data_IF_733709337993
#
_entry.id   IF_733709337993
#
_cell.length_a   1.000
_cell.length_b   1.000
_cell.length_c   1.000
_cell.angle_alpha   90.00
_cell.angle_beta   90.00
_cell.angle_gamma   90.00
#
_symmetry.space_group_name_H-M   'P 1'
#
loop_
_entity.id
_entity.type
_entity.pdbx_description
1 polymer ?
#
# COMPACT_ATOMS: atom_id res chain seq x y z
N UNK A 1 9.97 -36.04 16.05
CA UNK A 1 10.12 -34.32 16.03
C UNK A 1 9.66 -33.79 15.29
N UNK A 2 9.69 -33.94 13.62
CA UNK A 2 8.79 -33.34 12.77
C UNK A 2 7.50 -33.10 12.93
N UNK A 3 6.76 -33.81 13.35
CA UNK A 3 5.13 -33.61 13.66
C UNK A 3 5.01 -32.26 14.82
N UNK A 4 5.51 -32.32 15.77
CA UNK A 4 5.41 -31.02 16.81
C UNK A 4 5.77 -29.75 16.29
N UNK A 5 6.97 -29.56 15.16
CA UNK A 5 6.91 -28.68 14.26
C UNK A 5 6.12 -28.17 13.16
N UNK A 6 5.42 -29.30 12.46
CA UNK A 6 4.47 -28.65 11.66
C UNK A 6 2.95 -28.26 12.62
N UNK A 7 2.44 -29.16 13.90
CA UNK A 7 1.97 -28.60 14.69
C UNK A 7 2.20 -27.28 15.55
N UNK A 8 3.13 -26.46 15.35
CA UNK A 8 3.25 -25.01 16.01
C UNK A 8 3.43 -24.52 15.00
N UNK A 9 3.97 -24.65 13.65
CA UNK A 9 3.86 -23.83 12.10
C UNK A 9 1.52 -23.80 12.33
N UNK A 10 1.33 -24.72 12.57
CA UNK A 10 -0.07 -25.04 12.02
C UNK A 10 -0.98 -24.05 13.23
N UNK A 11 -0.58 -23.69 14.63
CA UNK A 11 -1.17 -23.36 15.86
C UNK A 11 -0.50 -21.94 15.43
N UNK A 12 0.93 -21.78 14.84
CA UNK A 12 0.85 -20.12 14.77
C UNK A 12 -0.04 -19.90 13.58
N UNK A 13 -0.33 -20.59 12.04
CA UNK A 13 -1.76 -19.88 11.37
C UNK A 13 -2.49 -19.93 11.72
N UNK A 14 -3.22 -20.60 12.99
CA UNK A 14 -4.21 -20.40 13.15
C UNK A 14 -4.41 -19.84 15.02
N UNK A 15 -3.87 -19.01 15.05
CA UNK A 15 -4.07 -17.94 15.97
C UNK A 15 -3.72 -16.40 15.94
N UNK A 16 -3.03 -16.49 14.52
CA UNK A 16 -1.87 -14.97 14.57
C UNK A 16 -2.53 -14.53 13.37
N UNK A 17 -3.95 -14.55 13.21
CA UNK A 17 -4.55 -13.47 12.39
C UNK A 17 -5.29 -12.82 13.71
N UNK A 18 -4.49 -11.60 13.71
CA UNK A 18 -5.24 -10.86 14.65
C UNK A 18 -5.76 -9.85 13.70
N UNK A 19 -7.13 -9.76 14.26
CA UNK A 19 -8.93 -9.09 13.65
C UNK A 19 -7.72 -7.92 12.80
N UNK A 20 -7.09 -7.04 14.17
CA UNK A 20 -6.13 -5.96 13.52
C UNK A 20 -5.49 -5.91 12.61
N UNK A 21 -4.84 -7.58 12.08
CA UNK A 21 -3.88 -7.35 10.83
C UNK A 21 -4.15 -7.03 10.02
N UNK A 22 -5.43 -8.15 10.05
CA UNK A 22 -6.49 -8.13 8.61
C UNK A 22 -7.06 -6.84 8.39
N UNK A 23 -7.58 -6.36 9.49
CA UNK A 23 -8.46 -4.76 9.26
C UNK A 23 -7.53 -4.18 8.68
N UNK A 24 -6.07 -3.81 8.80
CA UNK A 24 -4.87 -2.85 8.40
C UNK A 24 -4.85 -2.94 6.63
N UNK A 25 -4.79 -4.81 6.34
CA UNK A 25 -4.30 -5.28 5.51
C UNK A 25 -5.51 -4.93 4.26
N UNK A 26 -6.98 -5.27 4.59
CA UNK A 26 -7.85 -4.54 4.28
C UNK A 26 -7.90 -2.94 3.76
N UNK A 27 -7.96 -2.77 4.79
CA UNK A 27 -7.99 -0.95 4.59
C UNK A 27 -6.70 -0.43 3.67
N UNK A 28 -5.27 -1.07 3.76
CA UNK A 28 -4.59 -0.67 2.94
C UNK A 28 -4.56 -1.38 0.80
N UNK A 29 -5.19 -2.61 1.21
CA UNK A 29 -5.56 -2.97 -0.11
C UNK A 29 -6.69 -2.33 -0.71
N UNK A 30 -8.10 -1.31 -0.04
CA UNK A 30 -8.81 -0.48 -0.22
C UNK A 30 -8.72 0.88 -0.85
N UNK A 31 -7.42 1.14 0.15
CA UNK A 31 -6.43 2.09 -0.31
C UNK A 31 -6.07 2.38 -1.83
N UNK A 32 -4.58 0.95 -1.90
CA UNK A 32 -4.76 1.32 -2.87
C UNK A 32 -5.28 1.35 -4.11
N UNK A 33 -6.57 0.33 -4.01
CA UNK A 33 -7.04 0.19 -5.32
C UNK A 33 -8.08 1.61 -5.78
N UNK A 34 -8.44 2.42 -4.56
CA UNK A 34 -9.20 3.68 -4.80
C UNK A 34 -7.82 4.71 -5.34
N UNK A 35 -6.42 4.48 -5.26
CA UNK A 35 -5.35 5.73 -5.67
C UNK A 35 -5.32 5.23 -7.17
N UNK A 36 -5.72 3.89 -7.31
CA UNK A 36 -5.69 3.28 -9.07
C UNK A 36 -6.45 3.56 -9.79
N UNK A 37 -7.59 3.24 -9.08
CA UNK A 37 -9.17 3.91 -9.62
C UNK A 37 -9.54 5.30 -10.22
N UNK A 38 -8.59 5.94 -9.07
CA UNK A 38 -8.59 7.77 -9.49
C UNK A 38 -7.77 8.18 -10.19
N UNK A 39 -6.48 7.32 -10.13
CA UNK A 39 -5.02 7.23 -11.54
C UNK A 39 -5.76 6.85 -12.66
N UNK A 40 -6.38 6.24 -12.89
CA UNK A 40 -7.40 5.54 -14.29
C UNK A 40 -8.28 6.63 -14.48
N UNK A 41 -9.46 7.22 -13.92
CA UNK A 41 -10.30 7.98 -14.28
C UNK A 41 -9.90 9.45 -14.26
N UNK A 42 -8.68 9.97 -13.60
CA UNK A 42 -8.01 11.24 -13.84
C UNK A 42 -7.47 11.45 -15.25
N UNK A 43 -7.66 11.11 -16.35
CA UNK A 43 -7.35 11.12 -17.89
C UNK A 43 -6.27 12.37 -18.47
N UNK A 44 -6.63 13.54 -17.22
CA UNK A 44 -5.74 14.18 -17.51
C UNK A 44 -4.41 14.12 -17.04
N UNK A 45 -4.24 13.45 -15.92
CA UNK A 45 -2.90 12.92 -15.19
C UNK A 45 -1.75 12.03 -16.45
N UNK A 46 -1.30 12.75 -16.30
CA UNK A 46 0.32 12.18 -17.35
C UNK A 46 0.59 10.96 -17.41
N UNK A 47 0.83 10.70 -18.50
CA UNK A 47 0.57 8.99 -19.00
C UNK A 47 1.44 8.59 -18.14
N UNK A 48 3.19 9.30 -18.21
CA UNK A 48 4.05 8.62 -17.60
C UNK A 48 3.74 8.14 -15.59
N UNK A 49 2.94 8.93 -15.19
CA UNK A 49 2.41 8.88 -14.04
C UNK A 49 1.38 7.44 -14.04
N UNK A 50 0.69 7.61 -15.32
CA UNK A 50 -0.48 5.99 -14.77
C UNK A 50 0.41 4.74 -14.84
N UNK A 51 1.23 4.99 -15.83
CA UNK A 51 1.99 4.09 -16.78
C UNK A 51 2.43 3.50 -14.95
N UNK A 52 3.44 4.21 -14.65
CA UNK A 52 4.22 3.96 -13.43
C UNK A 52 3.36 3.11 -12.03
N UNK A 53 2.36 4.02 -11.81
CA UNK A 53 1.09 3.39 -11.01
C UNK A 53 0.65 1.84 -11.34
N UNK A 54 0.05 1.66 -13.04
CA UNK A 54 -0.16 0.29 -13.05
C UNK A 54 1.29 -0.53 -12.92
N UNK A 55 2.46 -0.16 -13.69
CA UNK A 55 3.46 -1.32 -13.05
C UNK A 55 4.41 -1.62 -11.67
N UNK A 56 4.38 -0.67 -10.99
CA UNK A 56 4.12 -0.88 -9.25
C UNK A 56 2.80 -1.10 -8.80
N UNK A 57 1.80 -1.14 -8.95
CA UNK A 57 0.89 -1.76 -8.30
C UNK A 57 0.77 -3.45 -7.81
N UNK A 58 1.13 -4.27 -8.57
CA UNK A 58 1.33 -5.79 -8.30
C UNK A 58 2.00 -5.82 -7.38
N UNK A 59 3.29 -5.04 -6.95
CA UNK A 59 4.15 -5.02 -5.80
C UNK A 59 3.77 -4.68 -4.79
N UNK A 60 2.74 -3.20 -4.64
CA UNK A 60 2.18 -2.59 -3.66
C UNK A 60 1.43 -3.92 -3.12
N UNK A 61 0.45 -4.95 -3.94
CA UNK A 61 -0.68 -5.28 -3.24
C UNK A 61 0.15 -6.60 -2.73
N UNK A 62 1.17 -6.99 -2.97
CA UNK A 62 1.98 -7.85 -2.42
C UNK A 62 2.91 -7.75 -1.10
N UNK A 63 3.09 -6.83 -1.21
CA UNK A 63 4.06 -6.19 -0.15
C UNK A 63 2.98 -6.04 1.11
N UNK A 64 1.45 -5.99 0.91
CA UNK A 64 0.50 -5.32 1.70
C UNK A 64 -0.18 -7.25 2.11
N UNK A 65 -0.19 -7.75 0.68
CA UNK A 65 -0.50 -9.50 1.82
C UNK A 65 0.45 -10.33 1.88
N UNK A 66 1.46 -10.38 2.03
CA UNK A 66 2.52 -11.35 2.04
C UNK A 66 3.54 -10.98 3.38
N UNK A 67 3.81 -9.70 3.63
CA UNK A 67 4.69 -9.30 4.68
C UNK A 67 4.33 -8.14 5.62
N UNK A 68 3.35 -8.39 7.16
CA UNK A 68 3.77 -7.54 8.27
C UNK A 68 4.59 -7.01 8.60
N UNK A 69 5.98 -6.89 8.36
CA UNK A 69 6.94 -6.31 8.27
C UNK A 69 7.12 -4.97 6.94
N UNK A 70 6.44 -5.23 5.95
CA UNK A 70 5.98 -4.32 4.36
C UNK A 70 6.02 -3.20 4.34
N UNK A 71 5.44 -2.69 6.19
CA UNK A 71 4.79 -1.54 5.67
C UNK A 71 6.07 -0.32 5.68
N UNK A 72 7.15 -0.33 5.85
CA UNK A 72 8.63 0.49 5.79
C UNK A 72 8.85 0.13 4.30
N UNK A 73 8.43 -1.18 3.27
CA UNK A 73 8.78 -1.22 1.75
C UNK A 73 7.74 -0.36 1.48
N UNK A 74 6.11 -0.66 1.77
CA UNK A 74 4.85 -0.06 1.12
C UNK A 74 4.91 1.60 1.24
N UNK A 75 5.54 1.86 2.34
CA UNK A 75 5.91 3.50 2.43
C UNK A 75 7.05 4.01 1.13
N UNK A 76 8.02 3.50 1.15
CA UNK A 76 9.29 3.33 0.37
C UNK A 76 8.41 3.64 -0.99
N UNK A 77 7.71 2.56 -1.60
CA UNK A 77 7.23 2.74 -2.79
C UNK A 77 5.99 4.03 -2.80
N UNK A 78 5.34 4.11 -1.88
CA UNK A 78 4.45 5.12 -2.13
C UNK A 78 5.22 6.35 -1.91
N UNK A 79 6.15 6.88 -1.14
CA UNK A 79 6.49 8.09 -1.11
C UNK A 79 7.33 8.57 -2.56
N UNK A 80 7.70 7.24 -3.31
CA UNK A 80 8.06 7.07 -4.69
C UNK A 80 7.38 7.75 -5.33
N UNK A 81 5.60 6.97 -5.14
CA UNK A 81 4.66 7.37 -6.91
C UNK A 81 4.70 9.09 -6.04
N UNK A 82 4.12 9.23 -4.98
CA UNK A 82 3.55 10.79 -4.69
C UNK A 82 5.26 11.64 -4.91
N UNK A 83 6.13 11.38 -5.11
CA UNK A 83 7.74 12.10 -5.59
C UNK A 83 7.20 12.20 -7.13
N UNK A 84 7.18 11.39 -7.53
CA UNK A 84 6.84 11.04 -9.18
C UNK A 84 5.54 12.12 -9.73
N UNK A 85 4.23 12.00 -8.84
CA UNK A 85 2.93 12.59 -8.99
C UNK A 85 3.46 14.16 -8.39
N UNK A 86 4.59 15.01 -7.73
CA UNK A 86 4.24 15.81 -6.79
C UNK A 86 5.12 16.74 -7.84
N UNK A 87 5.60 16.33 -9.34
CA UNK A 87 6.68 16.99 -10.21
C UNK A 87 5.19 17.47 -11.23
N UNK A 88 3.81 17.20 -10.72
CA UNK A 88 2.96 18.02 -11.51
C UNK A 88 2.29 18.63 -10.70
N UNK A 89 2.64 19.37 -9.63
CA UNK A 89 2.42 19.89 -9.04
C UNK A 89 1.28 21.57 -9.10
N UNK A 90 1.47 22.12 -11.05
CA UNK A 90 0.59 22.81 -11.50
C UNK A 90 -0.83 22.08 -11.51
N UNK A 91 -0.80 20.83 -11.85
CA UNK A 91 -2.67 20.53 -12.42
C UNK A 91 -3.03 19.49 -11.05
N UNK A 92 -1.88 19.16 -9.94
CA UNK A 92 -1.90 18.28 -9.28
C UNK A 92 -2.62 18.48 -7.66
N UNK A 93 -2.65 20.12 -7.37
CA UNK A 93 -3.60 20.04 -5.93
C UNK A 93 -5.31 19.82 -5.99
N UNK A 94 -5.89 19.52 -6.96
CA UNK A 94 -7.20 19.00 -6.87
C UNK A 94 -7.61 17.43 -7.71
N UNK A 95 -5.75 16.34 -7.68
CA UNK A 95 -6.13 15.59 -7.96
C UNK A 95 -6.04 14.68 -6.88
N UNK A 96 -7.61 13.69 -6.98
CA UNK A 96 -8.01 12.81 -5.99
C UNK A 96 -7.29 11.67 -5.70
N UNK A 97 -6.25 11.09 -6.86
CA UNK A 97 -5.16 10.26 -6.86
C UNK A 97 -3.85 10.91 -6.43
N UNK A 98 -3.56 11.79 -6.47
CA UNK A 98 -2.37 12.18 -5.93
C UNK A 98 -2.95 12.98 -4.22
N UNK A 99 -3.81 13.22 -3.86
CA UNK A 99 -4.27 13.35 -2.36
C UNK A 99 -4.57 11.85 -1.43
N UNK A 100 -4.99 11.05 -2.03
CA UNK A 100 -5.46 10.06 -1.79
C UNK A 100 -3.35 8.74 -1.43
N UNK A 101 -3.00 9.11 -2.48
CA UNK A 101 -1.45 8.80 -2.22
C UNK A 101 -0.74 9.69 -1.05
N UNK A 102 -1.19 10.83 -0.84
CA UNK A 102 -0.15 11.85 0.60
C UNK A 102 -0.87 11.47 1.97
N UNK A 103 -2.01 11.18 1.68
CA UNK A 103 -3.28 10.42 2.85
C UNK A 103 -2.84 9.12 3.00
N UNK A 104 -2.13 8.51 2.12
CA UNK A 104 -1.75 6.70 2.44
C UNK A 104 -0.28 7.03 3.00
N UNK A 105 0.74 7.99 2.35
CA UNK A 105 1.79 7.85 2.59
C UNK A 105 2.07 8.44 4.75
N UNK A 106 1.34 9.19 4.51
CA UNK A 106 1.13 10.17 5.76
C UNK A 106 0.39 8.84 6.95
N UNK A 107 -0.08 8.13 6.58
CA UNK A 107 -1.10 7.27 7.46
C UNK A 107 -0.15 5.58 7.89
N UNK A 108 0.91 5.29 6.68
CA UNK A 108 2.36 4.34 6.52
C UNK A 108 2.88 5.04 7.63
N UNK A 109 3.67 6.59 7.56
CA UNK A 109 4.00 6.78 8.59
C UNK A 109 3.75 6.71 9.70
N UNK A 110 2.40 7.16 10.21
CA UNK A 110 1.85 7.14 11.58
C UNK A 110 2.18 5.69 12.26
N UNK A 111 1.58 4.39 11.01
CA UNK A 111 2.05 3.29 11.34
C UNK A 111 3.72 2.98 11.70
N UNK A 112 4.46 3.23 10.95
CA UNK A 112 5.64 2.76 11.44
C UNK A 112 6.17 3.68 12.87
N UNK A 113 5.32 4.73 13.40
CA UNK A 113 5.61 5.25 14.36
C UNK A 113 5.43 4.80 15.90
N UNK A 114 4.38 3.84 15.71
CA UNK A 114 3.19 3.03 16.95
C UNK A 114 3.79 2.05 17.04
N UNK A 115 4.79 1.07 15.84
CA UNK A 115 6.02 -0.21 16.10
C UNK A 115 6.83 0.58 17.12
#
# INVERSE_FOLDING_TARGET
MEKESLARKRDWVSNAFNEEAFGAMEYLMGRLAQIMDATMRETWLPMGFRTRMVEEFPLLKELVVDDPGGLGALRKHVTHLRRVGDRYTGIARESEALTALRELEARLQALEADE
#
